data_IF_766142213453
#
_entry.id   IF_766142213453
#
_cell.length_a   1.000
_cell.length_b   1.000
_cell.length_c   1.000
_cell.angle_alpha   90.00
_cell.angle_beta   90.00
_cell.angle_gamma   90.00
#
_symmetry.space_group_name_H-M   'P 1'
#
loop_
_entity.id
_entity.type
_entity.pdbx_description
1 polymer ?
#
# COMPACT_ATOMS: atom_id res chain seq x y z
N UNK A 1 1.07 -1.16 40.93
CA UNK A 1 2.07 -0.31 40.02
C UNK A 1 1.62 -0.43 38.94
N UNK A 2 1.50 0.43 38.19
CA UNK A 2 1.04 0.44 36.59
C UNK A 2 2.86 0.04 35.83
N UNK A 3 2.91 -0.75 35.51
CA UNK A 3 4.53 -1.10 34.76
C UNK A 3 4.28 -2.74 34.70
N UNK A 4 3.50 -3.61 34.86
CA UNK A 4 3.76 -5.32 33.91
C UNK A 4 3.72 -4.50 32.51
N UNK A 5 4.97 -5.01 32.13
CA UNK A 5 5.45 -5.30 30.51
C UNK A 5 4.59 -5.86 30.13
N UNK A 6 3.18 -5.35 29.67
CA UNK A 6 2.58 -6.39 28.73
C UNK A 6 3.39 -7.24 27.89
N UNK A 7 3.66 -8.74 27.55
CA UNK A 7 4.75 -9.43 26.42
C UNK A 7 4.04 -8.72 25.12
N UNK A 8 4.91 -8.08 24.89
CA UNK A 8 4.51 -7.85 23.40
C UNK A 8 3.87 -8.88 22.03
N UNK A 9 2.55 -8.61 22.18
CA UNK A 9 2.71 -9.86 21.50
C UNK A 9 2.99 -10.05 20.12
N UNK A 10 3.97 -11.44 19.76
CA UNK A 10 5.05 -11.47 19.07
C UNK A 10 4.15 -11.43 17.78
N UNK A 11 4.40 -10.47 16.77
CA UNK A 11 4.14 -10.44 15.62
C UNK A 11 4.04 -11.47 14.71
N UNK A 12 3.12 -12.25 14.61
CA UNK A 12 2.91 -13.48 13.79
C UNK A 12 3.42 -13.18 12.83
N UNK A 13 4.57 -14.16 12.13
CA UNK A 13 5.12 -13.57 11.02
C UNK A 13 4.47 -14.49 9.85
N UNK A 14 3.99 -13.19 8.79
CA UNK A 14 3.47 -13.77 7.96
C UNK A 14 3.73 -14.75 6.92
N UNK A 15 3.45 -15.42 6.53
CA UNK A 15 4.09 -17.10 5.97
C UNK A 15 4.34 -16.49 4.33
N UNK A 16 5.58 -17.04 3.96
CA UNK A 16 6.18 -16.18 3.10
C UNK A 16 6.02 -17.65 2.37
N UNK A 17 5.74 -16.68 0.73
CA UNK A 17 5.61 -18.27 -0.40
C UNK A 17 6.46 -18.51 -0.99
N UNK A 18 6.02 -17.66 -2.16
CA UNK A 18 7.14 -17.51 -3.45
C UNK A 18 7.91 -16.10 -3.29
N UNK A 19 9.05 -16.21 -3.74
CA UNK A 19 10.02 -14.87 -3.43
C UNK A 19 9.98 -13.96 -2.74
N UNK A 20 9.72 -14.38 -1.22
CA UNK A 20 9.48 -13.89 -0.19
C UNK A 20 8.43 -13.04 -0.11
N UNK A 21 8.06 -13.33 -1.09
CA UNK A 21 6.28 -12.47 -0.83
C UNK A 21 5.40 -13.20 -0.05
N UNK A 22 4.29 -12.58 0.72
CA UNK A 22 2.74 -13.12 1.07
C UNK A 22 2.02 -13.51 0.27
N UNK A 23 1.11 -14.07 0.53
CA UNK A 23 -0.06 -14.88 -0.60
C UNK A 23 -0.65 -13.42 -1.34
N UNK A 24 -1.73 -12.56 -0.34
CA UNK A 24 -1.97 -11.05 -0.40
C UNK A 24 -0.95 -10.63 -1.71
N UNK A 25 0.19 -10.12 -0.75
CA UNK A 25 0.95 -9.84 -2.32
C UNK A 25 1.39 -10.35 -3.55
N UNK A 26 1.11 -11.68 -3.52
CA UNK A 26 1.25 -12.01 -5.12
C UNK A 26 -0.04 -11.99 -5.95
N UNK A 27 -1.54 -12.11 -5.40
CA UNK A 27 -2.75 -12.02 -5.44
C UNK A 27 -2.93 -10.20 -6.15
N UNK A 28 -2.00 -9.38 -5.35
CA UNK A 28 -2.20 -7.68 -5.90
C UNK A 28 -1.30 -7.39 -6.86
N UNK A 29 -0.17 -8.22 -6.87
CA UNK A 29 0.91 -8.19 -8.34
C UNK A 29 0.09 -8.71 -9.34
N UNK A 30 -0.58 -10.04 -9.18
CA UNK A 30 -1.28 -10.63 -10.38
C UNK A 30 -2.03 -9.63 -10.61
N UNK A 31 -3.31 -9.28 -9.67
CA UNK A 31 -4.49 -8.32 -10.07
C UNK A 31 -3.76 -6.88 -11.02
N UNK A 32 -2.62 -6.66 -10.98
CA UNK A 32 -2.42 -4.73 -11.37
C UNK A 32 -1.60 -5.56 -12.20
N UNK A 33 -1.19 -6.29 -12.89
CA UNK A 33 -0.37 -7.16 -13.81
C UNK A 33 -1.77 -7.56 -14.66
N UNK A 34 -2.72 -7.86 -14.72
CA UNK A 34 -3.98 -7.84 -15.26
C UNK A 34 -4.34 -6.51 -15.58
N UNK A 35 -4.48 -5.77 -14.81
CA UNK A 35 -5.07 -4.37 -15.10
C UNK A 35 -4.02 -3.39 -15.91
N UNK A 36 -2.98 -3.81 -15.92
CA UNK A 36 -1.87 -3.28 -16.75
C UNK A 36 -2.05 -3.98 -18.25
N UNK A 37 -2.35 -4.87 -18.29
CA UNK A 37 -2.46 -5.53 -19.99
C UNK A 37 -3.95 -5.19 -19.89
N UNK A 38 -5.23 -5.28 -19.53
CA UNK A 38 -6.38 -4.41 -20.17
C UNK A 38 -5.72 -3.08 -20.38
N UNK A 39 -5.47 -2.75 -19.87
CA UNK A 39 -5.01 -1.13 -20.31
C UNK A 39 -4.24 -0.52 -21.29
N UNK A 40 -3.19 -1.65 -21.46
CA UNK A 40 -2.61 -1.75 -23.01
C UNK A 40 -3.71 -1.69 -24.40
N UNK A 41 -4.57 -2.51 -24.02
CA UNK A 41 -5.70 -2.21 -24.99
C UNK A 41 -6.50 -1.40 -25.08
N UNK A 42 -6.65 -0.45 -24.25
CA UNK A 42 -7.62 0.80 -24.13
C UNK A 42 -6.66 1.90 -24.73
N UNK A 43 -5.53 2.34 -24.23
CA UNK A 43 -4.90 3.29 -24.19
C UNK A 43 -4.29 3.01 -25.12
N UNK A 44 -3.75 3.97 -26.39
CA UNK A 44 -2.93 3.81 -27.64
C UNK A 44 -1.45 4.41 -26.99
N UNK A 45 -0.43 4.08 -27.95
CA UNK A 45 0.56 3.84 -27.67
C UNK A 45 1.56 5.51 -27.72
N UNK A 46 2.61 5.90 -26.12
CA UNK A 46 2.84 7.30 -26.92
C UNK A 46 2.98 7.47 -27.76
N UNK A 47 3.57 8.68 -28.65
CA UNK A 47 3.80 8.75 -29.63
C UNK A 47 5.32 9.24 -29.45
N UNK A 48 6.20 8.26 -29.18
CA UNK A 48 7.80 8.70 -29.11
C UNK A 48 8.44 7.01 -29.64
N UNK A 49 9.42 7.60 -30.14
CA UNK A 49 10.57 6.41 -31.02
C UNK A 49 10.79 5.11 -30.24
N UNK A 50 11.00 5.60 -29.15
CA UNK A 50 11.88 4.74 -27.88
C UNK A 50 10.41 3.61 -27.31
N UNK A 51 10.73 2.53 -27.48
CA UNK A 51 9.80 1.27 -27.33
C UNK A 51 9.59 1.02 -25.84
N UNK A 52 10.05 1.51 -24.69
CA UNK A 52 10.50 1.30 -23.71
C UNK A 52 9.51 3.16 -23.01
N UNK A 53 9.46 3.79 -24.06
CA UNK A 53 8.78 5.05 -22.85
C UNK A 53 7.50 4.86 -24.02
N UNK A 54 7.32 4.70 -25.05
CA UNK A 54 5.86 4.33 -25.98
C UNK A 54 4.91 3.63 -24.58
N UNK A 55 5.47 2.45 -23.98
CA UNK A 55 4.63 1.60 -23.28
C UNK A 55 5.04 2.05 -21.79
N UNK A 56 5.08 2.31 -21.38
CA UNK A 56 6.08 3.06 -19.79
C UNK A 56 4.88 2.88 -18.65
N UNK A 57 3.38 3.87 -19.42
CA UNK A 57 2.55 4.61 -18.97
C UNK A 57 1.62 3.40 -18.60
N UNK A 58 1.80 1.96 -19.40
CA UNK A 58 0.54 1.23 -19.66
C UNK A 58 0.88 -0.22 -18.27
N UNK A 59 1.92 0.67 -17.93
CA UNK A 59 2.73 -0.62 -16.78
C UNK A 59 2.04 0.24 -15.33
N UNK A 60 2.07 1.46 -14.89
CA UNK A 60 1.34 2.36 -14.42
C UNK A 60 0.65 1.64 -13.08
N UNK A 61 -0.40 0.62 -13.27
CA UNK A 61 -1.32 -0.21 -12.66
C UNK A 61 -0.15 -1.20 -11.46
N UNK A 62 0.75 -1.77 -12.24
CA UNK A 62 1.81 -2.90 -11.84
C UNK A 62 2.66 -1.89 -11.12
N UNK A 63 3.56 -0.93 -11.82
CA UNK A 63 4.23 -0.09 -10.66
C UNK A 63 4.01 0.22 -9.41
N UNK A 64 2.54 0.93 -9.72
CA UNK A 64 1.89 1.33 -8.32
C UNK A 64 1.89 0.46 -7.08
N UNK A 65 1.44 -0.69 -7.99
CA UNK A 65 0.97 -1.80 -6.59
C UNK A 65 1.99 -2.63 -6.33
N UNK A 66 3.58 -2.61 -6.77
CA UNK A 66 4.46 -2.96 -6.51
C UNK A 66 4.98 -1.73 -5.44
N UNK A 67 5.02 -0.30 -5.69
CA UNK A 67 5.68 0.55 -4.88
C UNK A 67 4.29 0.65 -3.55
N UNK A 68 3.35 0.35 -3.68
CA UNK A 68 1.97 -0.27 -2.30
C UNK A 68 2.44 -1.06 -1.40
N UNK A 69 3.37 -2.13 -2.22
CA UNK A 69 3.06 -3.29 -1.70
C UNK A 69 4.89 -3.84 -0.95
N UNK A 70 5.63 -3.44 -1.84
CA UNK A 70 7.25 -3.69 -1.28
C UNK A 70 8.13 -2.43 -0.79
N UNK A 71 7.60 -1.27 -0.96
CA UNK A 71 8.10 0.34 0.02
C UNK A 71 7.40 0.02 1.11
N UNK A 72 8.15 0.48 1.80
CA UNK A 72 7.81 0.96 3.62
C UNK A 72 8.14 2.27 3.19
N UNK A 73 7.55 2.70 3.98
CA UNK A 73 7.07 3.92 4.90
C UNK A 73 8.36 4.51 5.55
N UNK A 74 9.63 5.54 5.47
CA UNK A 74 10.41 5.87 5.59
C UNK A 74 10.60 6.54 7.48
N UNK A 75 9.31 7.15 7.68
CA UNK A 75 8.38 6.95 8.95
C UNK A 75 8.30 6.12 9.82
N UNK A 76 7.14 5.57 9.63
CA UNK A 76 6.89 4.57 10.38
C UNK A 76 7.49 2.95 10.08
N UNK A 77 8.10 2.88 9.36
CA UNK A 77 9.01 1.17 8.77
C UNK A 77 7.91 0.76 8.55
N UNK A 78 6.42 0.76 8.03
CA UNK A 78 5.20 0.12 8.16
C UNK A 78 5.55 0.08 6.19
N UNK A 79 4.93 -1.39 5.86
CA UNK A 79 4.74 -1.40 4.23
C UNK A 79 3.37 0.06 4.10
N UNK A 80 3.58 0.41 2.49
CA UNK A 80 3.43 1.49 2.15
C UNK A 80 1.87 2.04 1.80
N UNK A 81 1.20 0.56 1.54
CA UNK A 81 0.17 0.76 1.41
C UNK A 81 -1.24 0.53 2.84
N UNK A 82 -0.42 0.13 4.53
CA UNK A 82 -1.30 0.22 5.70
C UNK A 82 -0.98 1.97 6.18
N UNK A 83 -0.19 2.65 5.98
CA UNK A 83 0.78 3.81 6.04
C UNK A 83 -0.21 4.99 5.35
N UNK A 84 -0.26 4.46 4.10
CA UNK A 84 -1.15 5.78 3.37
C UNK A 84 -2.73 5.26 3.48
N UNK A 85 -3.19 3.86 3.71
CA UNK A 85 -4.52 4.15 4.31
C UNK A 85 -4.63 4.86 5.75
N UNK A 86 -4.03 4.47 6.62
CA UNK A 86 -3.91 5.57 8.00
C UNK A 86 -3.92 7.28 7.52
N UNK A 87 -3.19 7.48 6.86
CA UNK A 87 -2.84 8.48 6.58
C UNK A 87 -4.32 9.60 5.86
N UNK A 88 -4.79 8.78 5.25
CA UNK A 88 -6.31 8.67 4.00
C UNK A 88 -7.25 8.60 5.22
N UNK A 89 -7.55 7.98 5.88
CA UNK A 89 -8.70 7.46 6.95
C UNK A 89 -8.37 8.47 7.92
N UNK A 90 -7.64 9.14 8.61
CA UNK A 90 -7.50 9.95 9.85
C UNK A 90 -7.78 11.34 8.90
N UNK A 91 -7.35 11.51 7.68
CA UNK A 91 -7.50 12.80 6.90
C UNK A 91 -9.24 12.62 6.46
N UNK A 92 -10.10 11.68 6.71
CA UNK A 92 -10.97 11.91 6.19
C UNK A 92 -12.18 11.57 7.42
N UNK A 93 -11.49 11.48 8.66
CA UNK A 93 -12.40 11.17 9.81
C UNK A 93 -12.88 12.21 10.39
N UNK A 94 -14.03 12.38 10.31
CA UNK A 94 -15.06 13.48 11.02
C UNK A 94 -14.59 13.59 12.49
N UNK A 95 -14.07 14.32 12.76
CA UNK A 95 -13.47 14.87 13.80
C UNK A 95 -14.22 15.35 15.14
N UNK A 96 -14.74 14.59 15.80
CA UNK A 96 -15.63 14.95 17.07
C UNK A 96 -14.49 15.42 18.18
N UNK A 97 -14.85 16.79 18.04
CA UNK A 97 -13.96 17.43 19.22
C UNK A 97 -14.65 17.28 20.73
N UNK A 98 -14.38 16.39 21.41
CA UNK A 98 -15.16 16.10 22.62
C UNK A 98 -13.91 16.96 23.38
N UNK A 99 -14.76 18.17 23.81
CA UNK A 99 -14.44 19.06 24.79
C UNK A 99 -14.46 18.55 26.22
N UNK A 100 -13.76 18.67 27.19
CA UNK A 100 -14.02 18.34 28.29
C UNK A 100 -14.51 19.27 29.19
N UNK A 101 -15.88 19.19 29.84
CA UNK A 101 -16.38 20.22 30.33
C UNK A 101 -16.10 19.94 31.62
N UNK A 102 -14.90 20.99 32.00
CA UNK A 102 -14.75 21.31 33.74
C UNK A 102 -15.86 21.80 34.59
N UNK A 103 -16.28 20.66 35.23
CA UNK A 103 -17.73 20.91 35.90
C UNK A 103 -18.76 19.86 36.13
N UNK A 104 -18.33 18.79 36.91
CA UNK A 104 -19.26 17.82 37.96
C UNK A 104 -18.55 17.42 38.80
#
# INVERSE_FOLDING_TARGET
>A
MYGDRHPLIQKTSAERFIFGMTLIQLLVVMAAGKLSYELSRVIPDLPVDNFMLRHFHQGIPLYAAAALVFLEDNVTGRIMAPSLFDKLSSRFRRRIFVYRREGD
#
